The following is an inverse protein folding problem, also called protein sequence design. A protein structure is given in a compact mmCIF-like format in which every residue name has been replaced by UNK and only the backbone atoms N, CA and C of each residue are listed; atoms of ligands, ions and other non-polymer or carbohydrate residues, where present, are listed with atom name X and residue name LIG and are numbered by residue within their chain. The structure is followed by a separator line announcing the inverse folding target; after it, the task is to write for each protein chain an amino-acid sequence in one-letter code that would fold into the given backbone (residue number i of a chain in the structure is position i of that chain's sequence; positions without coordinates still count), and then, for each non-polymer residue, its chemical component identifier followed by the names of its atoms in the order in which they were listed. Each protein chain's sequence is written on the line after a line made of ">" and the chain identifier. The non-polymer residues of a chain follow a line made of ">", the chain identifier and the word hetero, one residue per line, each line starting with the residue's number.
data_IF_304237885745
#
_entry.id   IF_304237885745
#
_cell.length_a   1.000
_cell.length_b   1.000
_cell.length_c   1.000
_cell.angle_alpha   90.00
_cell.angle_beta   90.00
_cell.angle_gamma   90.00
#
_symmetry.space_group_name_H-M   'P 1'
#
loop_
_entity.id
_entity.type
_entity.pdbx_description
1 polymer ?
#
# COMPACT_ATOMS: atom_id res chain seq x y z
N UNK A 1 3.76 13.62 -6.30
CA UNK A 1 3.82 15.28 -7.12
C UNK A 1 2.52 15.23 -6.66
N UNK A 2 1.89 16.83 -6.65
CA UNK A 2 0.73 17.29 -6.72
C UNK A 2 -0.49 16.28 -7.50
N UNK A 3 -0.08 15.82 -9.16
CA UNK A 3 -0.68 15.40 -9.63
C UNK A 3 -1.13 14.14 -9.67
N UNK A 4 -0.05 13.15 -8.98
CA UNK A 4 -0.48 11.83 -8.21
C UNK A 4 -1.51 11.92 -7.56
N UNK A 5 -1.76 12.97 -6.43
CA UNK A 5 -2.91 13.11 -5.68
C UNK A 5 -4.47 13.46 -6.22
N UNK A 6 -4.00 14.19 -7.27
CA UNK A 6 -5.35 14.82 -7.81
C UNK A 6 -6.08 13.77 -8.51
N UNK A 7 -4.93 12.93 -9.61
CA UNK A 7 -5.58 11.50 -9.85
C UNK A 7 -6.15 10.19 -9.01
N UNK A 8 -5.18 10.21 -7.54
CA UNK A 8 -6.06 9.36 -6.92
C UNK A 8 -6.51 9.47 -6.37
N UNK A 9 -7.26 10.89 -5.84
CA UNK A 9 -8.49 11.32 -5.58
C UNK A 9 -9.83 11.54 -6.14
N UNK A 10 -9.41 11.64 -7.71
CA UNK A 10 -10.41 11.36 -8.74
C UNK A 10 -11.15 10.55 -8.86
N UNK A 11 -10.28 8.89 -8.16
CA UNK A 11 -10.34 7.83 -8.65
C UNK A 11 -11.41 7.09 -7.10
N UNK A 12 -11.01 8.12 -6.08
CA UNK A 12 -11.63 7.02 -4.77
C UNK A 12 -12.76 8.58 -5.07
N UNK A 13 -13.14 9.05 -5.44
CA UNK A 13 -14.16 10.39 -5.32
C UNK A 13 -15.04 10.31 -6.87
N UNK A 14 -14.95 9.73 -7.84
CA UNK A 14 -15.90 9.81 -8.91
C UNK A 14 -15.22 8.91 -9.90
N UNK A 15 -14.35 7.91 -9.99
CA UNK A 15 -14.26 6.57 -11.28
C UNK A 15 -14.93 5.46 -9.84
N UNK A 16 -14.67 5.26 -8.90
CA UNK A 16 -14.84 3.82 -7.44
C UNK A 16 -16.31 3.97 -7.82
N UNK A 17 -16.94 4.94 -7.20
CA UNK A 17 -18.71 5.02 -7.03
C UNK A 17 -19.35 4.91 -8.24
N UNK A 18 -18.87 5.83 -9.28
CA UNK A 18 -19.34 5.43 -10.55
C UNK A 18 -19.64 4.10 -11.64
N UNK A 19 -18.60 3.71 -11.50
CA UNK A 19 -18.03 2.53 -12.08
C UNK A 19 -18.49 1.30 -10.79
N UNK A 20 -18.60 1.29 -9.97
CA UNK A 20 -19.00 0.18 -9.23
C UNK A 20 -20.70 0.37 -8.81
N UNK A 21 -21.59 1.96 -9.73
CA UNK A 21 -22.84 1.88 -9.48
C UNK A 21 -23.32 0.69 -10.91
N UNK A 22 -22.67 1.00 -11.87
CA UNK A 22 -23.12 0.59 -13.33
C UNK A 22 -22.61 -0.97 -13.94
N UNK A 23 -21.33 -1.54 -13.00
CA UNK A 23 -20.96 -2.32 -14.20
C UNK A 23 -20.59 -3.42 -13.10
N UNK A 24 -20.97 -3.53 -11.81
CA UNK A 24 -21.57 -4.97 -11.01
C UNK A 24 -20.03 -5.24 -10.33
N UNK A 25 -19.06 -4.51 -10.64
CA UNK A 25 -17.36 -5.04 -10.19
C UNK A 25 -16.72 -3.43 -10.44
N UNK A 26 -15.82 -3.51 -9.89
CA UNK A 26 -14.52 -2.23 -10.29
C UNK A 26 -13.76 -2.70 -10.69
N UNK A 27 -12.61 -2.45 -12.08
CA UNK A 27 -11.90 -3.38 -13.34
C UNK A 27 -10.90 -2.49 -12.81
N UNK A 28 -10.47 -2.99 -11.45
CA UNK A 28 -9.17 -1.87 -10.74
C UNK A 28 -7.48 -2.57 -11.50
N UNK A 29 -7.84 -3.67 -12.49
CA UNK A 29 -6.37 -3.74 -13.50
C UNK A 29 -6.29 -2.68 -14.22
N UNK A 30 -7.46 -2.34 -14.89
CA UNK A 30 -7.23 -1.04 -15.49
C UNK A 30 -7.07 0.38 -15.39
N UNK A 31 -6.55 0.47 -13.56
CA UNK A 31 -6.46 1.65 -13.50
C UNK A 31 -5.05 1.22 -12.66
N UNK A 32 -4.56 0.14 -12.87
CA UNK A 32 -3.11 -0.30 -12.19
C UNK A 32 -3.41 -0.52 -10.56
N UNK A 33 -4.41 -0.78 -10.30
CA UNK A 33 -5.13 -0.90 -8.77
C UNK A 33 -5.27 -2.20 -8.21
N UNK A 34 -4.50 -3.72 -9.04
CA UNK A 34 -4.53 -4.84 -8.91
C UNK A 34 -5.71 -5.52 -9.24
N UNK A 35 -6.24 -6.66 -8.83
CA UNK A 35 -7.18 -7.61 -9.25
C UNK A 35 -9.03 -6.75 -8.78
N UNK A 36 -9.42 -6.77 -10.05
CA UNK A 36 -10.90 -6.28 -10.26
C UNK A 36 -11.66 -6.79 -8.71
N UNK A 37 -12.57 -5.71 -8.41
CA UNK A 37 -13.11 -5.79 -7.02
C UNK A 37 -14.64 -5.78 -6.91
N UNK A 38 -15.37 -6.97 -6.20
CA UNK A 38 -16.47 -6.33 -5.89
C UNK A 38 -16.83 -4.75 -5.49
N UNK A 39 -18.22 -4.65 -5.95
CA UNK A 39 -18.55 -3.50 -5.96
C UNK A 39 -18.55 -2.72 -4.15
N UNK A 40 -18.84 -4.30 -3.44
CA UNK A 40 -18.92 -3.53 -1.85
C UNK A 40 -17.41 -3.01 -1.32
N UNK A 41 -16.54 -4.27 -1.83
CA UNK A 41 -14.72 -4.01 -1.39
C UNK A 41 -14.64 -2.90 -2.04
N UNK A 42 -14.75 -2.38 -3.10
CA UNK A 42 -14.42 -1.18 -4.13
C UNK A 42 -15.21 0.34 -3.50
N UNK A 43 -16.12 0.23 -3.23
CA UNK A 43 -16.74 1.75 -2.05
C UNK A 43 -16.90 1.92 -1.17
N UNK A 44 -15.70 0.24 -0.04
CA UNK A 44 -15.36 1.18 0.63
C UNK A 44 -14.23 0.86 0.69
N UNK A 45 -13.58 0.75 0.25
CA UNK A 45 -11.87 0.93 -0.04
C UNK A 45 -11.54 2.49 -0.76
N UNK A 46 -12.63 3.11 -1.75
CA UNK A 46 -12.74 4.21 -1.54
C UNK A 46 -13.50 4.64 -0.49
N UNK A 47 -14.36 4.58 0.59
CA UNK A 47 -14.36 5.33 1.43
C UNK A 47 -13.30 5.73 2.42
N UNK A 48 -12.41 4.29 2.51
CA UNK A 48 -10.93 4.22 3.31
C UNK A 48 -10.35 5.24 2.64
N UNK A 49 -9.96 5.82 1.83
CA UNK A 49 -9.35 6.27 0.91
C UNK A 49 -9.33 7.70 0.77
N UNK A 50 -10.81 8.07 1.27
CA UNK A 50 -11.36 9.55 1.40
C UNK A 50 -10.87 10.07 2.79
N UNK A 51 -10.70 9.13 3.39
CA UNK A 51 -10.33 9.53 5.05
C UNK A 51 -8.94 9.87 5.09
N UNK A 52 -8.41 10.53 5.81
CA UNK A 52 -7.34 11.51 6.02
C UNK A 52 -6.32 10.41 7.28
N UNK A 53 -7.57 9.85 8.10
CA UNK A 53 -6.73 8.58 8.88
C UNK A 53 -6.95 7.37 8.06
N UNK A 54 -7.12 7.20 6.63
CA UNK A 54 -7.56 6.14 6.34
C UNK A 54 -8.36 5.03 7.33
N UNK A 55 -7.12 3.80 7.58
CA UNK A 55 -7.48 2.66 8.31
C UNK A 55 -7.70 3.37 9.93
N UNK A 56 -7.25 4.19 10.13
CA UNK A 56 -6.74 4.77 11.74
C UNK A 56 -8.76 5.81 11.86
N UNK A 57 -9.05 5.96 10.72
CA UNK A 57 -10.32 6.73 10.51
C UNK A 57 -11.52 5.92 11.34
N UNK A 58 -12.38 7.19 11.53
CA UNK A 58 -13.70 6.30 12.03
C UNK A 58 -14.46 5.23 11.56
N UNK A 59 -13.86 4.21 10.99
CA UNK A 59 -14.08 2.94 10.36
C UNK A 59 -13.56 1.89 10.38
N UNK A 60 -12.41 2.55 10.92
CA UNK A 60 -11.23 1.34 11.53
C UNK A 60 -10.80 1.52 13.18
N UNK A 61 -11.17 2.59 14.05
CA UNK A 61 -10.36 2.74 15.09
C UNK A 61 -10.70 1.25 16.19
N UNK A 62 -11.01 0.69 16.42
CA UNK A 62 -11.25 -0.53 16.95
C UNK A 62 -10.12 -1.81 16.93
N UNK A 63 -9.40 -1.35 15.85
CA UNK A 63 -7.77 -2.26 15.41
C UNK A 63 -7.15 -1.26 15.86
N UNK A 64 -6.70 -0.20 16.20
CA UNK A 64 -6.13 0.87 16.59
C UNK A 64 -5.13 0.59 17.61
N UNK A 65 -5.95 -0.51 18.66
CA UNK A 65 -4.93 -0.88 19.86
C UNK A 65 -4.18 -2.16 19.26
N UNK A 66 -4.40 -2.92 18.55
CA UNK A 66 -3.53 -4.12 17.84
C UNK A 66 -2.30 -3.62 16.98
N UNK A 67 -2.35 -2.87 16.63
CA UNK A 67 -1.31 -2.01 15.58
C UNK A 67 -0.14 -1.25 16.87
N UNK A 68 -1.08 -0.51 17.77
CA UNK A 68 -0.48 -0.06 19.02
C UNK A 68 0.55 -0.71 19.70
N UNK A 69 -0.26 -2.32 19.80
CA UNK A 69 0.63 -3.04 20.79
C UNK A 69 1.34 -4.16 19.96
N UNK A 70 1.92 -4.04 18.53
CA UNK A 70 2.73 -4.73 18.14
C UNK A 70 4.21 -4.45 18.20
N UNK A 71 4.50 -5.78 19.06
CA UNK A 71 6.03 -5.08 19.68
C UNK A 71 7.30 -6.47 18.87
N UNK A 72 6.90 -6.85 18.25
CA UNK A 72 7.82 -7.82 17.01
C UNK A 72 8.41 -6.94 15.82
N UNK A 73 9.75 -7.32 15.53
CA UNK A 73 10.40 -6.46 14.27
C UNK A 73 9.15 -6.21 13.27
N UNK A 74 9.42 -5.40 12.59
CA UNK A 74 8.44 -4.98 11.81
C UNK A 74 9.85 -4.09 10.67
N UNK A 75 10.00 -4.81 9.49
CA UNK A 75 10.38 -4.97 8.26
C UNK A 75 9.22 -3.84 7.43
N UNK A 76 9.93 -2.16 7.23
CA UNK A 76 8.82 -1.22 6.33
C UNK A 76 9.81 -1.55 5.10
N UNK A 77 8.91 -2.10 4.20
CA UNK A 77 9.84 -1.66 2.53
C UNK A 77 9.12 -0.80 1.90
N UNK A 78 9.96 0.65 1.91
CA UNK A 78 9.28 1.62 0.77
C UNK A 78 9.95 1.44 -0.54
N UNK A 79 8.84 1.74 -1.60
CA UNK A 79 9.88 2.16 -3.15
C UNK A 79 9.53 3.53 -3.44
N UNK A 80 11.41 3.61 -4.49
CA UNK A 80 11.10 5.05 -4.51
C UNK A 80 10.16 5.49 -5.36
N UNK A 81 9.83 4.41 -6.36
CA UNK A 81 9.22 4.96 -7.91
C UNK A 81 7.46 4.48 -7.73
N UNK A 82 7.17 4.13 -6.83
CA UNK A 82 5.85 3.85 -6.31
C UNK A 82 4.75 5.38 -6.65
N UNK A 83 3.98 5.26 -7.34
CA UNK A 83 3.39 6.48 -7.63
C UNK A 83 1.25 5.99 -6.96
N UNK A 84 1.54 5.41 -6.14
CA UNK A 84 0.17 5.12 -5.00
C UNK A 84 0.63 5.57 -3.86
N UNK A 85 1.98 4.93 -3.42
CA UNK A 85 2.23 4.59 -1.89
C UNK A 85 3.46 5.93 -1.60
N UNK A 86 3.40 6.78 -1.53
CA UNK A 86 3.79 8.06 -1.10
C UNK A 86 4.67 8.20 -0.27
N UNK A 87 5.68 8.84 0.16
CA UNK A 87 6.99 8.19 1.18
C UNK A 87 5.87 8.96 2.64
N UNK A 88 5.29 10.27 1.95
CA UNK A 88 4.38 10.81 3.53
C UNK A 88 3.39 9.46 3.99
N UNK A 89 2.62 8.83 3.15
CA UNK A 89 1.99 8.08 3.44
C UNK A 89 2.00 6.92 4.26
N UNK A 90 3.63 6.08 3.81
CA UNK A 90 4.15 5.71 4.29
C UNK A 90 4.69 5.98 5.58
N UNK A 91 5.15 7.14 6.06
CA UNK A 91 5.66 7.46 7.48
C UNK A 91 4.28 7.69 8.24
N UNK A 92 3.40 8.46 7.90
CA UNK A 92 2.38 8.00 8.80
C UNK A 92 1.92 6.87 8.92
N UNK A 93 1.88 5.71 8.38
CA UNK A 93 1.29 4.27 8.32
C UNK A 93 2.23 4.20 9.45
N UNK A 94 3.58 4.33 9.52
CA UNK A 94 4.61 3.68 10.38
C UNK A 94 4.36 4.23 12.15
N UNK A 95 3.94 5.79 11.95
CA UNK A 95 3.52 6.38 13.21
C UNK A 95 2.17 5.28 13.96
N UNK A 96 1.45 4.26 13.11
CA UNK A 96 0.91 3.24 13.42
C UNK A 96 1.32 2.32 14.54
N UNK A 97 2.32 1.97 14.65
CA UNK A 97 3.54 0.86 15.31
C UNK A 97 4.33 1.46 16.52
N UNK A 98 3.73 2.28 17.16
CA UNK A 98 5.09 2.78 18.38
C UNK A 98 5.53 2.06 19.30
N UNK A 99 5.28 0.50 19.33
CA UNK A 99 6.00 -0.18 20.21
C UNK A 99 6.98 -1.18 19.16
N UNK A 100 6.78 -1.23 18.28
CA UNK A 100 7.51 -1.55 17.10
C UNK A 100 9.14 -1.45 16.88
N UNK A 101 10.32 -2.47 16.64
CA UNK A 101 11.42 -1.96 15.96
C UNK A 101 11.52 -2.20 14.64
N UNK A 102 11.24 -0.50 14.35
CA UNK A 102 11.05 -1.00 12.48
C UNK A 102 12.38 -0.54 12.08
N UNK A 103 12.71 -1.86 11.18
CA UNK A 103 13.86 -1.80 10.03
C UNK A 103 13.00 -1.15 8.44
N UNK A 104 13.69 0.13 8.44
CA UNK A 104 13.32 0.88 6.81
C UNK A 104 14.34 0.03 6.18
N UNK A 105 13.72 -0.03 4.61
CA UNK A 105 14.14 -0.53 3.44
C UNK A 105 13.52 0.46 2.65
N UNK A 106 14.43 1.36 1.63
CA UNK A 106 14.02 2.33 0.84
C UNK A 106 14.64 1.49 -0.43
N UNK A 107 13.75 0.80 -1.40
CA UNK A 107 14.43 -0.04 -2.74
C UNK A 107 14.07 1.23 -3.47
N UNK A 108 15.39 1.56 -4.26
CA UNK A 108 15.08 2.46 -5.62
C UNK A 108 15.63 0.91 -6.60
N UNK A 109 14.74 1.21 -7.89
CA UNK A 109 15.03 0.63 -9.10
C UNK A 109 16.83 0.41 -9.47
N UNK A 110 17.60 1.32 -9.04
CA UNK A 110 19.14 0.79 -9.11
C UNK A 110 19.48 -0.12 -8.46
N UNK A 111 18.93 -0.45 -6.83
CA UNK A 111 18.95 -1.10 -5.84
C UNK A 111 18.65 -2.67 -6.23
N UNK A 112 17.68 -2.97 -7.13
CA UNK A 112 17.80 -4.12 -8.27
C UNK A 112 17.82 -4.36 -9.65
N UNK A 113 18.40 -3.66 -10.27
CA UNK A 113 19.28 -3.36 -11.39
C UNK A 113 18.38 -3.16 -12.48
N UNK A 114 17.39 -2.31 -12.03
CA UNK A 114 16.02 -2.36 -13.31
C UNK A 114 15.46 -0.80 -13.57
N UNK A 115 14.91 -0.77 -14.10
CA UNK A 115 14.08 0.59 -14.87
C UNK A 115 13.36 1.27 -14.21
N UNK A 116 12.46 0.52 -13.49
CA UNK A 116 10.80 0.76 -12.66
C UNK A 116 10.31 -0.50 -11.97
N UNK A 117 10.19 -0.26 -10.83
CA UNK A 117 9.76 -1.32 -9.49
C UNK A 117 8.14 -0.71 -9.51
N UNK A 118 7.69 0.42 -8.80
CA UNK A 118 6.59 0.68 -8.88
C UNK A 118 6.04 -0.37 -7.67
N UNK A 119 4.13 0.27 -7.75
CA UNK A 119 3.49 -0.64 -6.62
C UNK A 119 3.91 -1.74 -6.42
N UNK A 120 3.63 -2.73 -7.94
CA UNK A 120 3.11 -4.48 -8.05
C UNK A 120 4.54 -5.37 -8.30
N UNK A 121 5.31 -4.50 -8.48
CA UNK A 121 5.81 -5.52 -9.79
C UNK A 121 7.08 -6.26 -8.27
N UNK A 122 7.04 -5.58 -6.89
CA UNK A 122 7.82 -6.57 -5.89
C UNK A 122 7.02 -7.44 -5.93
N UNK A 123 5.83 -7.92 -6.08
CA UNK A 123 5.01 -8.63 -6.27
C UNK A 123 4.78 -10.17 -7.33
N UNK A 124 5.80 -9.86 -8.54
CA UNK A 124 5.71 -10.62 -9.57
C UNK A 124 6.94 -11.28 -9.55
N UNK A 125 7.09 -12.69 -10.19
CA UNK A 125 8.21 -13.51 -9.99
C UNK A 125 9.77 -12.83 -10.55
N UNK A 126 9.59 -12.21 -11.64
CA UNK A 126 10.49 -11.47 -12.39
C UNK A 126 11.44 -10.65 -10.87
N UNK A 127 10.86 -10.09 -10.33
CA UNK A 127 11.67 -9.08 -9.28
C UNK A 127 11.60 -10.20 -8.28
N UNK A 128 10.57 -10.78 -7.84
CA UNK A 128 10.75 -11.62 -6.78
C UNK A 128 12.26 -12.14 -6.62
N UNK A 129 12.30 -12.89 -7.25
CA UNK A 129 13.93 -13.76 -7.62
C UNK A 129 14.79 -12.71 -7.40
N UNK A 130 14.69 -11.59 -7.26
CA UNK A 130 15.70 -10.83 -6.90
C UNK A 130 15.78 -10.65 -5.52
N UNK A 131 14.52 -9.99 -5.05
CA UNK A 131 14.08 -9.61 -4.12
C UNK A 131 13.67 -10.22 -2.67
N UNK A 132 12.80 -11.56 -3.31
CA UNK A 132 12.37 -12.42 -1.66
C UNK A 132 13.44 -12.78 -1.61
N UNK A 133 14.46 -13.71 -1.57
CA UNK A 133 15.69 -14.37 -0.87
C UNK A 133 16.23 -13.43 -0.04
N UNK A 134 16.37 -12.19 0.00
CA UNK A 134 16.48 -10.87 1.07
C UNK A 134 15.48 -10.74 2.01
N UNK A 135 14.64 -10.52 1.60
CA UNK A 135 13.42 -10.27 2.52
C UNK A 135 13.12 -11.66 3.30
N UNK A 136 13.31 -13.21 2.69
CA UNK A 136 13.33 -14.39 3.45
C UNK A 136 14.28 -14.76 4.31
N UNK A 137 15.81 -14.03 4.22
CA UNK A 137 16.92 -13.61 5.19
C UNK A 137 16.42 -13.60 6.45
N UNK A 138 15.79 -11.78 5.92
CA UNK A 138 15.12 -10.95 7.07
C UNK A 138 14.50 -11.70 8.19
N UNK A 139 13.24 -12.67 7.08
CA UNK A 139 12.19 -13.18 8.08
C UNK A 139 12.60 -14.01 9.16
N UNK A 140 13.68 -14.72 8.77
CA UNK A 140 14.49 -16.11 9.34
C UNK A 140 15.77 -15.50 10.24
N UNK A 141 15.83 -14.65 10.58
CA UNK A 141 17.05 -13.72 11.29
C UNK A 141 15.87 -13.69 12.36
N UNK A 142 16.49 -14.12 13.94
CA UNK A 142 15.92 -14.04 15.26
C UNK A 142 16.31 -12.73 16.03
N UNK A 143 16.00 -11.52 14.29
CA UNK A 143 16.18 -10.39 15.16
C UNK A 143 14.97 -9.60 15.63
#
# INVERSE_FOLDING_TARGET
>A
SGWQQIRIGFIWHFVIPVVARFVGYFPSRWFGLGVDLPNGVAREWARWGRDPEYLMGRHRRASAGNYAGMKRPVLNVWISDDDIASYAANRKMLTWYPAAAVRNWNLRPEDLGVNRIGHFRLFRESLGAIFWPRLLTWMRSDD
#
